data_IF_545419532661
#
_entry.id   IF_545419532661
#
_cell.length_a   1.000
_cell.length_b   1.000
_cell.length_c   1.000
_cell.angle_alpha   90.00
_cell.angle_beta   90.00
_cell.angle_gamma   90.00
#
_symmetry.space_group_name_H-M   'P 1'
#
loop_
_entity.id
_entity.type
_entity.pdbx_description
1 polymer ?
#
# COMPACT_ATOMS: atom_id res chain seq x y z
N UNK A 1 9.21 -22.07 -15.22
CA UNK A 1 9.28 -21.75 -14.78
C UNK A 1 9.54 -21.59 -13.75
N UNK A 2 9.05 -21.11 -13.60
CA UNK A 2 9.61 -20.69 -12.93
C UNK A 2 10.09 -20.28 -12.38
N UNK A 3 10.33 -19.65 -11.69
CA UNK A 3 10.20 -19.16 -11.43
C UNK A 3 10.56 -19.12 -9.87
N UNK A 4 10.07 -20.13 -10.53
CA UNK A 4 10.08 -19.79 -9.08
C UNK A 4 10.87 -19.43 -8.07
N UNK A 5 10.95 -19.56 -7.16
CA UNK A 5 11.82 -19.64 -5.99
C UNK A 5 12.10 -17.87 -6.25
N UNK A 6 11.72 -17.41 -6.78
CA UNK A 6 11.75 -16.05 -6.75
C UNK A 6 10.08 -15.47 -6.65
N UNK A 7 9.65 -15.43 -5.57
CA UNK A 7 8.35 -14.99 -5.35
C UNK A 7 8.92 -13.37 -5.32
N UNK A 8 8.00 -12.89 -5.91
CA UNK A 8 7.99 -11.36 -5.85
C UNK A 8 7.81 -10.86 -4.21
N UNK A 9 7.87 -9.97 -3.89
CA UNK A 9 7.08 -9.55 -2.34
C UNK A 9 6.19 -8.60 -2.77
N UNK A 10 4.91 -8.70 -2.18
CA UNK A 10 3.66 -8.09 -3.12
C UNK A 10 3.24 -6.95 -1.45
N UNK A 11 2.96 -5.40 -1.89
CA UNK A 11 2.89 -4.75 -0.96
C UNK A 11 1.48 -3.80 -1.46
N UNK A 12 0.64 -3.21 -0.24
CA UNK A 12 0.24 -2.15 -0.68
C UNK A 12 0.22 -0.83 0.60
N UNK A 13 0.50 -0.24 0.11
CA UNK A 13 0.87 1.05 1.11
C UNK A 13 -0.89 1.81 0.58
N UNK A 14 -1.30 2.06 2.03
CA UNK A 14 -2.21 2.79 1.77
C UNK A 14 -1.64 4.16 1.66
N UNK A 15 -2.86 4.60 1.06
CA UNK A 15 -2.76 6.00 0.22
C UNK A 15 -2.12 7.64 0.99
N UNK A 16 -2.43 6.88 2.81
CA UNK A 16 -1.59 7.74 3.66
C UNK A 16 0.23 8.16 3.28
N UNK A 17 0.53 6.90 2.99
CA UNK A 17 2.26 7.06 2.89
C UNK A 17 2.41 7.63 1.40
N UNK A 18 1.46 7.30 0.45
CA UNK A 18 1.63 8.47 -0.10
C UNK A 18 1.52 9.83 0.13
N UNK A 19 0.78 10.26 1.23
CA UNK A 19 0.06 11.79 1.39
C UNK A 19 1.41 12.15 2.18
N UNK A 20 1.79 11.15 3.23
CA UNK A 20 3.12 11.77 3.88
C UNK A 20 4.05 11.95 3.27
N UNK A 21 4.32 11.21 1.70
CA UNK A 21 5.99 11.58 0.85
C UNK A 21 5.60 12.57 0.29
N UNK A 22 4.15 13.16 0.28
CA UNK A 22 3.92 15.03 -0.90
C UNK A 22 3.96 15.69 -0.05
N UNK A 23 3.69 15.42 1.10
CA UNK A 23 3.26 16.84 2.06
C UNK A 23 4.21 17.62 2.04
N UNK A 24 5.55 17.41 1.83
CA UNK A 24 6.80 18.39 2.09
C UNK A 24 7.37 18.15 1.14
N UNK A 25 7.06 19.32 0.23
CA UNK A 25 7.78 19.30 -0.71
C UNK A 25 9.41 19.33 -0.43
N UNK A 26 10.25 18.70 -1.13
CA UNK A 26 12.18 18.64 -1.20
C UNK A 26 12.45 17.57 -0.32
N UNK A 27 11.60 17.16 0.78
CA UNK A 27 12.37 16.49 1.71
C UNK A 27 12.31 15.46 1.45
N UNK A 28 13.24 14.57 1.93
CA UNK A 28 12.88 12.96 2.09
C UNK A 28 12.58 12.33 3.08
N UNK A 29 11.78 12.34 3.15
CA UNK A 29 10.62 11.69 3.96
C UNK A 29 10.44 10.03 4.27
N UNK A 30 10.84 9.20 5.35
CA UNK A 30 10.50 8.08 5.96
C UNK A 30 9.41 7.26 4.70
N UNK A 31 8.69 7.70 4.11
CA UNK A 31 7.24 7.73 3.43
C UNK A 31 7.92 7.84 1.80
N UNK A 32 8.21 8.51 1.56
CA UNK A 32 9.12 9.28 0.23
C UNK A 32 9.89 8.01 -0.26
N UNK A 33 10.89 8.01 1.10
CA UNK A 33 11.99 6.52 0.55
C UNK A 33 11.31 5.04 0.67
N UNK A 34 10.60 5.10 1.11
CA UNK A 34 9.80 3.36 0.87
C UNK A 34 9.39 3.65 -0.35
N UNK A 35 8.60 4.74 -0.46
CA UNK A 35 7.95 4.37 -2.03
C UNK A 35 8.97 4.19 -3.14
N UNK A 36 9.96 5.26 -2.91
CA UNK A 36 10.90 5.39 -3.91
C UNK A 36 11.77 3.92 -4.14
N UNK A 37 12.03 2.89 -2.69
CA UNK A 37 12.47 1.47 -2.55
C UNK A 37 11.53 0.65 -3.69
N UNK A 38 10.15 1.06 -3.20
CA UNK A 38 9.44 -0.26 -3.91
C UNK A 38 9.42 0.09 -5.48
N UNK A 39 9.48 1.43 -5.81
CA UNK A 39 9.68 1.66 -7.24
C UNK A 39 10.93 1.15 -8.28
N UNK A 40 11.92 1.41 -7.63
CA UNK A 40 12.93 0.90 -8.01
C UNK A 40 13.60 -0.07 -7.54
N UNK A 41 13.00 -1.16 -7.14
CA UNK A 41 13.23 -2.54 -6.70
C UNK A 41 12.68 -4.01 -7.73
N UNK A 42 13.00 -4.58 -8.84
CA UNK A 42 12.32 -5.43 -9.30
C UNK A 42 11.58 -6.61 -8.78
N UNK A 43 12.11 -6.43 -7.40
CA UNK A 43 11.60 -7.93 -6.84
C UNK A 43 10.08 -7.39 -5.94
N UNK A 44 10.41 -6.38 -6.18
CA UNK A 44 8.56 -5.72 -5.21
C UNK A 44 8.11 -5.56 -6.12
N UNK A 45 6.46 -6.40 -5.81
CA UNK A 45 5.28 -5.75 -6.37
C UNK A 45 4.53 -4.83 -5.54
N UNK A 46 3.57 -4.00 -6.04
CA UNK A 46 2.65 -3.06 -5.29
C UNK A 46 1.40 -3.71 -6.32
N UNK A 47 0.60 -3.70 -5.11
CA UNK A 47 -1.09 -4.07 -5.44
C UNK A 47 -1.55 -3.13 -4.77
N UNK A 48 -3.04 -3.01 -5.50
CA UNK A 48 -4.08 -1.83 -5.18
C UNK A 48 -5.19 -2.35 -5.69
N UNK A 49 -6.02 -1.80 -5.20
CA UNK A 49 -7.95 -1.86 -6.13
C UNK A 49 -8.07 -0.70 -7.03
N UNK A 50 -9.03 -0.45 -7.85
CA UNK A 50 -10.05 0.68 -8.15
C UNK A 50 -10.32 1.98 -7.60
N UNK A 51 -10.23 1.57 -5.99
CA UNK A 51 -10.24 2.78 -4.81
C UNK A 51 -9.54 2.97 -4.46
N UNK A 52 -8.33 2.30 -4.67
CA UNK A 52 -6.89 2.81 -4.22
C UNK A 52 -6.48 4.08 -4.89
N UNK A 53 -6.39 3.62 -6.21
CA UNK A 53 -5.81 4.10 -7.47
C UNK A 53 -6.98 5.70 -7.67
N UNK A 54 -8.15 5.47 -7.32
CA UNK A 54 -9.17 6.97 -7.73
C UNK A 54 -8.82 7.80 -6.30
N UNK A 55 -8.12 7.17 -4.96
CA UNK A 55 -7.78 7.88 -4.15
C UNK A 55 -6.23 8.63 -4.60
N UNK A 56 -5.51 7.97 -5.25
CA UNK A 56 -3.80 8.33 -5.17
C UNK A 56 -3.87 9.37 -6.61
N UNK A 57 -4.74 9.23 -6.84
CA UNK A 57 -5.36 10.20 -8.37
C UNK A 57 -5.77 11.41 -7.81
N UNK A 58 -6.56 11.28 -7.35
CA UNK A 58 -7.32 12.58 -6.57
C UNK A 58 -6.14 13.49 -5.61
N UNK A 59 -5.31 12.39 -4.70
CA UNK A 59 -4.89 13.12 -3.89
C UNK A 59 -3.66 14.42 -5.03
N UNK A 60 -3.28 13.43 -5.75
CA UNK A 60 -2.37 13.84 -6.70
C UNK A 60 -2.77 15.30 -7.11
N UNK A 61 -3.68 15.37 -7.57
CA UNK A 61 -4.61 16.81 -8.38
C UNK A 61 -4.65 17.68 -6.83
N UNK A 62 -4.64 17.30 -5.73
CA UNK A 62 -5.05 18.38 -4.39
C UNK A 62 -3.66 18.85 -4.19
N UNK A 63 -2.62 18.32 -4.59
CA UNK A 63 -1.52 18.83 -3.90
C UNK A 63 -0.80 19.62 -5.22
N UNK A 64 -0.99 19.64 -6.26
CA UNK A 64 -0.84 20.13 -7.44
C UNK A 64 1.06 21.00 -7.48
N UNK A 65 1.53 19.66 -7.44
CA UNK A 65 3.00 19.78 -7.58
C UNK A 65 3.58 18.46 -8.72
N UNK A 66 4.16 19.40 -9.43
CA UNK A 66 4.62 18.67 -10.30
C UNK A 66 5.30 17.12 -9.50
N UNK A 67 5.90 17.18 -8.37
CA UNK A 67 6.75 16.08 -7.95
C UNK A 67 5.58 15.03 -7.20
N UNK A 68 4.68 15.46 -6.76
CA UNK A 68 3.35 14.80 -6.16
C UNK A 68 3.15 13.97 -7.35
N UNK A 69 2.24 14.59 -8.54
CA UNK A 69 2.01 14.51 -9.89
C UNK A 69 2.93 12.77 -10.36
N UNK A 70 4.79 13.31 -10.48
CA UNK A 70 5.12 12.43 -10.93
C UNK A 70 5.15 11.28 -9.77
N UNK A 71 5.34 11.42 -8.47
CA UNK A 71 5.46 10.09 -7.84
C UNK A 71 4.19 9.76 -8.28
N UNK A 72 2.78 10.01 -8.17
CA UNK A 72 1.46 8.90 -8.17
C UNK A 72 1.50 8.62 -9.43
N UNK A 73 2.12 9.12 -10.74
CA UNK A 73 1.84 8.60 -12.18
C UNK A 73 3.11 7.41 -12.12
N UNK A 74 4.46 7.16 -11.57
CA UNK A 74 5.03 6.12 -11.40
C UNK A 74 4.40 4.83 -10.45
N UNK A 75 3.77 5.10 -9.52
CA UNK A 75 3.30 4.06 -8.42
C UNK A 75 1.94 3.82 -9.18
N UNK A 76 1.12 4.53 -10.01
CA UNK A 76 0.04 3.83 -10.83
C UNK A 76 0.32 3.11 -12.02
N UNK A 77 1.53 3.46 -12.41
CA UNK A 77 2.26 2.60 -13.35
C UNK A 77 2.79 0.95 -12.79
N UNK A 78 3.06 1.26 -11.72
CA UNK A 78 3.87 -0.23 -11.37
C UNK A 78 2.47 -1.34 -10.56
N UNK A 79 1.96 -0.26 -10.21
CA UNK A 79 0.83 -0.98 -8.92
C UNK A 79 -0.13 -2.54 -10.14
N UNK A 80 -0.77 -3.36 -9.41
CA UNK A 80 -1.58 -4.12 -10.00
C UNK A 80 -2.41 -4.10 -9.23
N UNK A 81 -3.75 -3.75 -10.02
CA UNK A 81 -4.98 -3.27 -9.26
C UNK A 81 -5.73 -4.60 -9.22
N UNK A 82 -5.75 -5.13 -7.87
CA UNK A 82 -6.76 -6.39 -8.05
C UNK A 82 -8.69 -6.21 -7.91
N UNK A 83 -8.88 -6.92 -8.84
CA UNK A 83 -10.14 -7.32 -8.66
C UNK A 83 -10.54 -8.07 -7.96
N UNK A 84 -11.01 -7.46 -6.89
CA UNK A 84 -11.83 -7.87 -5.58
C UNK A 84 -12.61 -8.70 -5.47
N UNK A 85 -12.89 -10.01 -4.99
CA UNK A 85 -13.93 -11.13 -4.93
C UNK A 85 -14.40 -10.89 -3.58
N UNK A 86 -15.54 -11.10 -3.19
CA UNK A 86 -16.55 -10.84 -2.41
C UNK A 86 -16.35 -11.55 -0.76
N UNK A 87 -15.57 -12.88 -0.91
CA UNK A 87 -15.21 -13.81 -0.16
C UNK A 87 -13.86 -13.33 1.08
N UNK A 88 -13.42 -12.25 0.02
CA UNK A 88 -12.44 -11.60 0.90
C UNK A 88 -12.77 -10.25 1.62
N UNK A 89 -13.48 -9.29 0.93
CA UNK A 89 -14.49 -8.23 1.12
C UNK A 89 -14.99 -9.28 2.87
N UNK A 90 -15.74 -9.87 2.83
CA UNK A 90 -16.48 -10.52 3.52
C UNK A 90 -15.54 -10.94 5.05
N UNK A 91 -14.76 -11.53 4.97
CA UNK A 91 -13.90 -11.95 5.65
C UNK A 91 -12.71 -11.04 6.61
N UNK A 92 -12.60 -9.74 6.35
CA UNK A 92 -12.16 -8.33 6.32
C UNK A 92 -13.00 -7.87 7.00
N UNK A 93 -14.44 -7.86 6.45
CA UNK A 93 -15.66 -6.87 7.03
C UNK A 93 -15.59 -7.11 8.83
N UNK A 94 -15.38 -8.43 8.84
CA UNK A 94 -15.55 -9.21 10.08
C UNK A 94 -14.57 -8.29 11.35
N UNK A 95 -13.09 -7.62 10.34
CA UNK A 95 -11.92 -7.86 11.51
C UNK A 95 -11.57 -6.85 11.41
N UNK A 96 -11.67 -5.71 10.34
CA UNK A 96 -11.77 -3.95 10.19
C UNK A 96 -12.97 -3.12 11.12
N UNK A 97 -14.24 -3.80 10.77
CA UNK A 97 -14.81 -2.72 11.55
C UNK A 97 -15.79 -2.04 10.45
N UNK A 98 -16.74 -2.09 10.28
CA UNK A 98 -17.88 -1.49 9.59
C UNK A 98 -17.60 -0.16 9.38
N UNK A 99 -16.85 0.64 10.32
CA UNK A 99 -16.95 1.68 10.20
C UNK A 99 -15.69 2.64 8.38
N UNK A 100 -15.03 1.73 8.49
CA UNK A 100 -14.10 2.04 7.15
C UNK A 100 -14.02 0.98 6.19
N UNK A 101 -15.03 1.36 5.42
CA UNK A 101 -14.85 0.48 4.21
C UNK A 101 -13.81 0.50 3.21
N UNK A 102 -13.33 1.93 3.01
CA UNK A 102 -12.24 1.62 2.15
C UNK A 102 -10.77 0.83 2.91
N UNK A 103 -11.11 1.06 4.32
CA UNK A 103 -10.03 0.19 4.74
C UNK A 103 -10.41 -1.15 4.54
N UNK A 104 -11.44 -1.39 4.92
CA UNK A 104 -12.09 -2.84 4.39
C UNK A 104 -11.11 -3.30 2.68
N UNK A 105 -11.68 -2.69 1.78
CA UNK A 105 -11.38 -2.91 0.63
C UNK A 105 -9.32 -3.03 0.49
N UNK A 106 -8.63 -2.48 1.31
CA UNK A 106 -7.49 -2.60 1.48
C UNK A 106 -6.81 -3.87 1.81
N UNK A 107 -7.36 -3.99 2.80
CA UNK A 107 -7.66 -5.30 3.86
C UNK A 107 -7.45 -6.59 3.16
N UNK A 108 -8.62 -6.61 2.18
CA UNK A 108 -9.06 -7.50 1.41
C UNK A 108 -8.30 -7.88 0.31
N UNK A 109 -7.59 -7.02 -0.49
CA UNK A 109 -6.57 -6.93 -1.46
C UNK A 109 -5.61 -7.57 -1.38
N UNK A 110 -4.88 -7.06 0.43
CA UNK A 110 -3.92 -7.85 0.36
C UNK A 110 -4.01 -9.27 1.29
N UNK A 111 -5.60 -9.57 1.37
CA UNK A 111 -5.55 -11.00 2.18
C UNK A 111 -5.57 -11.85 0.67
N UNK A 112 -6.43 -11.02 -0.78
CA UNK A 112 -6.72 -11.80 -1.47
C UNK A 112 -5.27 -12.19 -2.83
N UNK A 113 -4.73 -11.25 -2.31
CA UNK A 113 -3.19 -11.21 -3.63
C UNK A 113 -1.54 -11.60 -2.52
N UNK A 114 -2.05 -12.28 -1.52
CA UNK A 114 -1.29 -12.45 -0.15
C UNK A 114 0.38 -11.29 0.04
N UNK A 115 -0.33 -10.14 0.00
CA UNK A 115 0.52 -8.75 -0.12
C UNK A 115 0.47 -8.04 1.69
N UNK A 116 1.78 -7.97 1.75
CA UNK A 116 1.93 -6.75 3.31
C UNK A 116 0.96 -5.74 2.82
N UNK A 117 0.01 -4.83 4.35
CA UNK A 117 -0.07 -3.92 4.02
C UNK A 117 0.91 -3.13 4.81
N UNK A 118 0.74 -1.91 4.23
CA UNK A 118 1.81 -0.74 4.45
C UNK A 118 1.08 0.51 5.22
N UNK A 119 0.77 0.71 6.91
CA UNK A 119 0.13 1.23 7.31
C UNK A 119 0.22 1.74 8.83
N UNK A 120 0.23 3.31 8.84
CA UNK A 120 0.99 3.79 10.10
C UNK A 120 -0.76 3.70 11.03
N UNK A 121 -1.95 3.46 10.46
CA UNK A 121 -3.59 3.65 10.76
C UNK A 121 -3.63 2.85 11.75
N UNK A 122 -3.85 2.97 13.16
CA UNK A 122 -4.53 1.82 14.03
C UNK A 122 -5.52 0.99 13.81
N UNK A 123 -6.39 1.69 12.62
CA UNK A 123 -7.71 1.04 12.69
C UNK A 123 -7.27 -0.32 11.83
N UNK A 124 -6.53 -0.36 11.34
CA UNK A 124 -5.29 -1.82 10.96
C UNK A 124 -5.26 -2.91 11.83
N UNK A 125 -4.93 -2.06 13.45
CA UNK A 125 -4.55 -2.86 14.66
C UNK A 125 -5.31 -4.94 14.97
N UNK A 126 -6.61 -4.51 14.68
CA UNK A 126 -7.42 -5.50 14.79
C UNK A 126 -7.20 -6.87 13.80
N UNK A 127 -7.03 -6.48 12.59
CA UNK A 127 -6.55 -7.43 12.16
C UNK A 127 -5.06 -8.00 11.32
N UNK A 128 -4.34 -7.31 11.98
CA UNK A 128 -2.77 -7.34 12.51
C UNK A 128 -2.58 -8.31 13.23
N UNK A 129 -3.40 -8.25 14.65
CA UNK A 129 -3.52 -9.03 15.51
C UNK A 129 -4.39 -10.71 15.41
N UNK A 130 -5.42 -10.21 14.32
CA UNK A 130 -5.97 -11.55 14.42
C UNK A 130 -4.86 -12.35 12.97
N UNK A 131 -4.23 -11.72 12.49
CA UNK A 131 -3.04 -12.50 12.05
C UNK A 131 -3.19 -13.14 10.45
N UNK A 132 -4.58 -12.31 10.05
CA UNK A 132 -5.46 -12.11 9.02
C UNK A 132 -4.39 -11.80 7.45
N UNK A 133 -3.42 -10.99 7.71
CA UNK A 133 -2.34 -10.49 6.96
C UNK A 133 -1.40 -9.74 7.30
N UNK A 134 -0.59 -9.74 7.15
CA UNK A 134 1.04 -8.79 7.84
C UNK A 134 0.59 -7.20 7.47
N UNK A 135 0.87 -6.94 8.56
CA UNK A 135 0.58 -5.39 8.43
C UNK A 135 2.33 -4.57 9.09
N UNK A 136 2.34 -3.67 8.16
CA UNK A 136 3.76 -3.31 8.56
C UNK A 136 3.52 -1.58 9.13
N UNK A 137 4.52 -0.75 9.93
CA UNK A 137 4.06 0.31 10.08
C UNK A 137 5.18 0.86 8.87
N UNK A 138 5.01 2.36 8.74
CA UNK A 138 6.64 2.49 7.71
C UNK A 138 7.72 2.40 8.52
N UNK A 139 8.03 2.27 9.07
CA UNK A 139 8.95 2.25 10.19
C UNK A 139 9.51 1.08 9.96
N UNK A 140 8.40 0.12 10.55
CA UNK A 140 8.97 -1.31 10.39
C UNK A 140 9.29 -1.45 8.66
N UNK A 141 8.53 -1.04 8.18
CA UNK A 141 8.41 -1.50 6.44
C UNK A 141 10.08 -1.04 6.38
N UNK A 142 10.32 -0.23 6.56
CA UNK A 142 12.07 0.75 6.87
C UNK A 142 13.04 -0.50 7.27
N UNK A 143 12.61 -1.02 8.45
CA UNK A 143 13.98 -1.91 8.71
C UNK A 143 13.79 -3.12 8.45
N UNK A 144 12.71 -3.63 7.58
CA UNK A 144 12.63 -5.01 7.03
C UNK A 144 13.64 -5.12 5.91
N UNK A 145 12.88 -3.90 5.15
CA UNK A 145 14.18 -3.74 3.38
C UNK A 145 15.22 -3.01 3.72
N UNK A 146 15.78 -2.93 4.80
CA UNK A 146 16.63 -2.35 5.51
C UNK A 146 17.74 -0.92 4.44
N UNK A 147 16.56 -0.36 4.25
CA UNK A 147 17.13 0.84 3.67
C UNK A 147 17.52 1.67 4.79
N UNK A 148 18.45 2.20 4.89
CA UNK A 148 19.31 2.66 5.99
C UNK A 148 19.64 4.20 5.44
#
# INVERSE_FOLDING_TARGET
MPRSGRSTRKYLADTNVYVAAVRRSGRPTPSRRLLEHFLNDPRTGLVGNAWWLEELLRYAEEFRSEAALELAEELAQKVEIIELEERFVAACSELVGRHNPVDVLHAATCLQSEATLISNDPDFDRIRDARAIRVLSITEALRRIRII
#
